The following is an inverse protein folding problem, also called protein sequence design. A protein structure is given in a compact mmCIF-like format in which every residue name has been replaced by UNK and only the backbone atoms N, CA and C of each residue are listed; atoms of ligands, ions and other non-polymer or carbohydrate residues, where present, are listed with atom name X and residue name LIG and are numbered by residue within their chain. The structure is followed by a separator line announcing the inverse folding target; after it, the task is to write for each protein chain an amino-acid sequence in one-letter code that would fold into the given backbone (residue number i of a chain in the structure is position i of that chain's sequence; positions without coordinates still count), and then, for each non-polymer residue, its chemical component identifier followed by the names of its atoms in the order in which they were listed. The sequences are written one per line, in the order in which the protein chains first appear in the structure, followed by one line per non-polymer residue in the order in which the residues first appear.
data_IF_475551855078
#
_entry.id   IF_475551855078
#
_cell.length_a   1.000
_cell.length_b   1.000
_cell.length_c   1.000
_cell.angle_alpha   90.00
_cell.angle_beta   90.00
_cell.angle_gamma   90.00
#
_symmetry.space_group_name_H-M   'P 1'
#
loop_
_entity.id
_entity.type
_entity.pdbx_description
1 polymer ?
#
# COMPACT_ATOMS: atom_id res chain seq x y z
N UNK A 1 -3.48 -21.63 -15.30
CA UNK A 1 -4.72 -19.94 -15.90
C UNK A 1 -3.86 -19.20 -15.68
N UNK A 2 -3.04 -18.24 -17.16
CA UNK A 2 -2.72 -17.96 -17.13
C UNK A 2 -3.65 -16.05 -17.09
N UNK A 3 -2.74 -15.55 -15.47
CA UNK A 3 -3.39 -14.20 -15.67
C UNK A 3 -2.92 -12.91 -15.71
N UNK A 4 -2.17 -13.31 -16.48
CA UNK A 4 -0.94 -11.72 -16.17
C UNK A 4 -1.80 -10.90 -17.28
N UNK A 5 -0.89 -9.44 -16.90
CA UNK A 5 -2.04 -8.30 -17.48
C UNK A 5 -0.91 -7.41 -18.29
N UNK A 6 -1.42 -6.74 -18.54
CA UNK A 6 0.20 -5.77 -19.23
C UNK A 6 -0.54 -4.20 -18.80
N UNK A 7 -0.39 -3.46 -18.10
CA UNK A 7 -0.89 -2.13 -17.63
C UNK A 7 0.80 -0.99 -17.88
N UNK A 8 0.16 0.52 -18.47
CA UNK A 8 1.48 0.69 -19.05
C UNK A 8 2.50 0.32 -19.48
N UNK A 9 2.93 -0.83 -20.52
CA UNK A 9 4.06 -1.24 -20.42
C UNK A 9 4.28 -1.95 -19.85
N UNK A 10 3.81 -2.40 -18.27
CA UNK A 10 4.45 -3.46 -17.54
C UNK A 10 3.59 -4.62 -17.09
N UNK A 11 4.22 -5.70 -16.89
CA UNK A 11 3.10 -6.84 -17.38
C UNK A 11 3.36 -7.13 -15.65
N UNK A 12 1.72 -7.06 -15.37
CA UNK A 12 1.81 -7.80 -13.89
C UNK A 12 1.35 -9.31 -13.67
N UNK A 13 1.36 -10.01 -12.78
CA UNK A 13 1.19 -11.39 -12.65
C UNK A 13 -0.37 -11.81 -12.60
N UNK A 14 -0.92 -10.90 -12.50
CA UNK A 14 -1.99 -10.89 -12.33
C UNK A 14 -3.10 -9.70 -11.89
N UNK A 15 -4.10 -9.16 -12.40
CA UNK A 15 -5.20 -8.04 -11.94
C UNK A 15 -5.09 -7.77 -10.70
N UNK A 16 -4.71 -8.60 -9.83
CA UNK A 16 -5.51 -7.86 -8.34
C UNK A 16 -4.32 -7.04 -7.88
N UNK A 17 -4.76 -5.86 -7.41
CA UNK A 17 -4.43 -4.98 -6.66
C UNK A 17 -4.77 -4.54 -5.30
N UNK A 18 -4.20 -3.95 -4.11
CA UNK A 18 -5.02 -3.34 -3.25
C UNK A 18 -4.92 -2.08 -3.21
N UNK A 19 -5.75 -1.13 -2.28
CA UNK A 19 -5.52 -0.05 -2.38
C UNK A 19 -4.55 0.26 -0.88
N UNK A 20 -3.99 1.99 -0.92
CA UNK A 20 -3.44 1.80 0.49
C UNK A 20 -4.12 2.21 1.83
N UNK A 21 -5.88 3.09 1.38
CA UNK A 21 -6.44 2.89 2.49
C UNK A 21 -6.80 2.15 3.36
N UNK A 22 -6.71 0.98 2.81
CA UNK A 22 -7.08 -0.17 3.29
C UNK A 22 -6.37 -1.74 4.22
N UNK A 23 -5.03 -1.26 3.06
CA UNK A 23 -4.27 -2.10 2.93
C UNK A 23 -2.65 -1.53 3.62
N UNK A 24 -2.63 0.17 3.56
CA UNK A 24 -1.39 0.51 3.88
C UNK A 24 -0.07 0.26 2.79
N UNK A 25 0.76 0.02 3.25
CA UNK A 25 1.84 -0.58 3.11
C UNK A 25 2.05 -2.30 2.77
N UNK A 26 1.39 -2.92 3.40
CA UNK A 26 1.71 -3.97 3.17
C UNK A 26 2.11 -4.76 3.92
N UNK A 27 2.62 -3.93 5.37
CA UNK A 27 3.48 -5.22 6.64
C UNK A 27 2.13 -5.76 6.82
N UNK A 28 1.06 -4.85 7.71
CA UNK A 28 0.52 -5.11 8.42
C UNK A 28 -0.91 -6.46 8.06
N UNK A 29 -0.78 -6.67 6.67
CA UNK A 29 -1.17 -7.12 5.67
C UNK A 29 -0.47 -8.93 5.79
N UNK A 30 0.83 -8.28 5.47
CA UNK A 30 2.06 -10.22 4.79
C UNK A 30 2.02 -11.09 5.85
N UNK A 31 1.36 -10.99 7.51
CA UNK A 31 1.42 -12.07 8.07
C UNK A 31 -0.26 -13.18 7.22
N UNK A 32 -1.10 -12.34 7.10
CA UNK A 32 -2.00 -13.17 6.62
C UNK A 32 -2.27 -13.31 4.96
N UNK A 33 -1.55 -12.32 4.07
CA UNK A 33 -1.25 -12.77 2.88
C UNK A 33 -0.16 -12.32 2.09
N UNK A 34 0.31 -13.64 0.77
CA UNK A 34 1.98 -13.41 0.27
C UNK A 34 1.43 -12.57 -0.60
N UNK A 35 2.17 -11.48 -0.26
CA UNK A 35 2.14 -9.86 -1.16
C UNK A 35 2.98 -10.42 -2.39
N UNK A 36 3.74 -11.63 -3.05
CA UNK A 36 4.07 -12.16 -3.78
C UNK A 36 2.84 -12.83 -5.04
N UNK A 37 1.35 -13.10 -4.59
CA UNK A 37 0.65 -13.63 -4.97
C UNK A 37 -0.33 -12.50 -5.46
N UNK A 38 -0.23 -11.12 -5.26
CA UNK A 38 -0.89 -9.92 -5.74
C UNK A 38 -0.28 -9.49 -7.01
N UNK A 39 -0.76 -8.84 -8.03
CA UNK A 39 -0.67 -8.38 -9.16
C UNK A 39 0.49 -6.74 -8.88
N UNK A 40 0.07 -6.09 -7.90
CA UNK A 40 0.50 -5.32 -7.73
C UNK A 40 -0.09 -4.47 -6.35
N UNK A 41 0.41 -3.61 -5.17
CA UNK A 41 0.09 -3.11 -4.02
C UNK A 41 0.59 -1.76 -4.02
N UNK A 42 -0.44 -1.03 -3.84
CA UNK A 42 -0.15 0.80 -4.45
C UNK A 42 -0.35 1.40 -2.57
N UNK A 43 1.17 1.98 -2.88
CA UNK A 43 1.35 2.35 -1.78
C UNK A 43 0.52 3.89 -1.02
N UNK A 44 0.91 4.17 -0.07
CA UNK A 44 -0.01 5.27 0.72
C UNK A 44 1.03 6.71 -0.46
N UNK A 45 0.51 7.89 -0.48
CA UNK A 45 1.11 9.17 -0.71
C UNK A 45 1.81 9.60 0.04
N UNK A 46 3.35 9.83 -0.70
CA UNK A 46 4.30 10.11 0.94
C UNK A 46 5.09 11.46 0.60
N UNK A 47 4.98 12.05 1.13
CA UNK A 47 5.62 13.82 1.39
C UNK A 47 6.74 13.01 1.64
N UNK A 48 7.79 14.68 1.33
CA UNK A 48 9.14 14.54 1.57
C UNK A 48 9.65 14.94 2.71
N UNK A 49 8.87 15.45 3.68
CA UNK A 49 8.88 15.56 4.77
C UNK A 49 7.94 14.47 5.72
N UNK A 50 7.69 14.17 6.82
CA UNK A 50 6.89 13.35 7.70
C UNK A 50 5.35 14.53 7.97
N UNK A 51 4.55 13.81 7.96
CA UNK A 51 3.06 14.34 7.82
C UNK A 51 2.23 13.76 8.90
N UNK A 52 1.84 14.34 9.96
CA UNK A 52 1.11 13.49 10.44
C UNK A 52 0.23 13.49 10.62
N UNK A 53 -0.14 14.02 9.96
CA UNK A 53 -2.22 14.24 9.22
C UNK A 53 -2.81 15.32 10.38
N UNK A 54 -4.14 15.13 10.16
CA UNK A 54 -5.08 15.70 11.24
C UNK A 54 -5.41 15.82 12.52
N UNK A 55 -5.65 15.78 13.27
CA UNK A 55 -5.88 16.11 14.73
C UNK A 55 -7.33 14.57 14.78
N UNK A 56 -7.34 14.71 15.82
CA UNK A 56 -8.07 13.27 16.04
C UNK A 56 -9.78 14.05 16.38
N UNK A 57 -10.88 13.57 16.47
CA UNK A 57 -11.68 12.72 15.33
C UNK A 57 -10.91 13.04 14.04
N UNK A 58 -10.93 12.07 12.97
CA UNK A 58 -10.80 12.19 12.08
C UNK A 58 -11.68 11.12 11.04
N UNK A 59 -12.07 10.46 11.87
CA UNK A 59 -13.35 9.61 10.92
C UNK A 59 -14.58 9.78 11.77
N UNK A 60 -15.20 9.65 10.61
CA UNK A 60 -16.52 9.46 11.36
C UNK A 60 -18.13 8.85 10.67
N UNK A 61 -18.90 8.12 11.20
CA UNK A 61 -19.80 7.42 10.19
C UNK A 61 -20.93 8.27 9.85
N UNK A 62 -21.22 7.70 8.53
CA UNK A 62 -22.52 8.59 8.30
C UNK A 62 -23.59 7.37 7.61
N UNK A 63 -24.55 7.94 7.04
CA UNK A 63 -25.25 7.45 6.72
C UNK A 63 -25.08 6.16 5.46
N UNK A 64 -25.01 5.08 5.71
CA UNK A 64 -24.23 3.96 4.89
C UNK A 64 -22.98 4.17 4.72
N UNK A 65 -22.04 4.52 5.25
CA UNK A 65 -20.72 4.81 4.88
C UNK A 65 -20.11 5.87 6.01
N UNK A 66 -18.41 5.74 5.90
CA UNK A 66 -17.83 6.54 6.58
C UNK A 66 -17.16 7.34 6.18
N UNK A 67 -17.06 8.37 6.76
CA UNK A 67 -16.35 9.98 6.21
C UNK A 67 -15.03 9.92 6.87
N UNK A 68 -13.89 10.53 5.63
CA UNK A 68 -12.47 10.50 6.62
C UNK A 68 -11.76 12.18 6.45
N UNK A 69 -11.28 12.32 7.19
CA UNK A 69 -10.01 13.57 7.17
C UNK A 69 -9.09 13.27 7.82
N UNK A 70 -8.08 12.06 7.44
CA UNK A 70 -6.63 11.53 7.71
C UNK A 70 -5.87 12.51 7.30
N UNK A 71 -5.96 13.52 6.05
CA UNK A 71 -4.99 14.57 6.38
C UNK A 71 -3.71 13.83 5.63
N UNK A 72 -3.58 13.07 4.96
CA UNK A 72 -2.43 12.16 4.02
C UNK A 72 -1.23 11.72 5.61
N UNK A 73 -1.59 11.42 6.29
CA UNK A 73 -0.78 10.83 7.02
C UNK A 73 0.19 9.60 6.36
N UNK A 74 1.65 9.97 6.72
CA UNK A 74 2.55 9.15 6.19
C UNK A 74 3.93 9.64 6.87
N UNK A 75 4.98 8.74 7.09
CA UNK A 75 6.03 8.69 7.44
C UNK A 75 8.19 9.62 6.86
N UNK A 76 7.00 10.06 5.63
CA UNK A 76 7.75 11.45 4.50
C UNK A 76 8.73 9.96 4.02
N UNK A 77 9.46 10.53 2.99
CA UNK A 77 10.24 9.57 1.62
C UNK A 77 11.27 9.31 2.74
N UNK A 78 12.07 9.67 3.68
CA UNK A 78 13.12 9.16 3.78
C UNK A 78 12.87 7.49 5.02
N UNK A 79 12.22 7.72 5.72
CA UNK A 79 11.64 6.63 6.44
C UNK A 79 10.70 5.65 5.75
N UNK A 80 9.75 6.08 4.81
CA UNK A 80 9.21 5.28 3.94
C UNK A 80 10.26 4.32 2.82
N UNK A 81 11.24 4.79 2.56
CA UNK A 81 12.16 4.67 1.73
C UNK A 81 12.82 3.14 2.78
N UNK A 82 13.01 3.38 3.73
CA UNK A 82 13.89 2.92 4.83
C UNK A 82 13.12 1.20 5.09
N UNK A 83 12.27 1.79 5.62
CA UNK A 83 11.00 1.05 5.96
C UNK A 83 10.16 -0.26 5.00
N UNK A 84 9.26 1.04 4.90
CA UNK A 84 8.02 0.49 4.13
C UNK A 84 8.54 -0.31 2.38
N UNK A 85 9.44 0.62 1.71
CA UNK A 85 9.70 -0.03 0.38
C UNK A 85 10.91 -1.24 0.74
N UNK A 86 11.77 -1.14 1.75
CA UNK A 86 12.94 -2.16 1.50
C UNK A 86 12.20 -3.76 1.93
N UNK A 87 10.89 -3.60 2.84
CA UNK A 87 10.05 -4.53 3.29
C UNK A 87 9.43 -5.28 2.17
N UNK A 88 8.61 -4.54 1.52
CA UNK A 88 7.73 -4.79 0.10
C UNK A 88 9.41 -5.62 -1.29
N UNK A 89 10.44 -4.98 -1.25
CA UNK A 89 11.51 -5.46 -2.09
C UNK A 89 12.25 -6.65 -1.44
N UNK A 90 12.28 -6.82 -0.08
CA UNK A 90 13.06 -7.95 0.72
C UNK A 90 12.28 -9.18 1.07
N UNK A 91 10.73 -8.98 0.95
CA UNK A 91 9.68 -9.99 0.42
C UNK A 91 10.39 -10.95 -0.01
N UNK A 92 10.36 -12.30 0.63
CA UNK A 92 10.38 -13.94 -0.41
C UNK A 92 9.61 -13.80 -1.41
N UNK A 93 9.89 -14.04 -2.60
CA UNK A 93 9.36 -13.79 -3.92
C UNK A 93 10.35 -14.63 -4.87
N UNK A 94 9.35 -15.60 -5.79
CA UNK A 94 10.54 -16.78 -6.82
C UNK A 94 10.91 -15.48 -7.66
N UNK A 95 10.21 -14.20 -7.75
CA UNK A 95 10.98 -13.64 -8.55
C UNK A 95 11.76 -11.98 -7.80
N UNK A 96 12.25 -12.45 -7.15
CA UNK A 96 13.39 -11.93 -6.44
C UNK A 96 14.65 -12.31 -6.87
N UNK A 97 14.57 -13.76 -7.06
CA UNK A 97 16.01 -14.40 -7.41
C UNK A 97 16.79 -14.25 -8.48
#
# INVERSE_FOLDING_TARGET
MDMRVKIAGVEWNNPVTVASGTFGSGEEYSEFVDLNRLGAVTTKGVANVPWPGNPTPRVAEIHSGMMNAIGLQNPGIDVFCERDICLLYTSPSPRDT
#
